data_IF_604834307948
#
_entry.id   IF_604834307948
#
_cell.length_a   1.000
_cell.length_b   1.000
_cell.length_c   1.000
_cell.angle_alpha   90.00
_cell.angle_beta   90.00
_cell.angle_gamma   90.00
#
_symmetry.space_group_name_H-M   'P 1'
#
loop_
_entity.id
_entity.type
_entity.pdbx_description
1 polymer ?
#
# COMPACT_ATOMS: atom_id res chain seq x y z
N UNK A 1 8.78 -10.95 10.57
CA UNK A 1 8.06 -11.31 9.55
C UNK A 1 8.61 -10.09 8.43
N UNK A 2 8.68 -10.54 7.38
CA UNK A 2 9.14 -9.99 5.82
C UNK A 2 7.56 -9.13 5.52
N UNK A 3 7.43 -7.47 5.68
CA UNK A 3 6.38 -6.94 5.02
C UNK A 3 6.88 -6.48 4.03
N UNK A 4 6.21 -6.01 2.89
CA UNK A 4 6.11 -5.31 1.83
C UNK A 4 4.84 -4.49 2.14
N UNK A 5 5.14 -2.89 1.84
CA UNK A 5 4.66 -1.91 2.02
C UNK A 5 3.95 -0.92 0.87
N UNK A 6 2.91 -1.10 0.14
CA UNK A 6 2.75 -0.69 -1.07
C UNK A 6 2.25 1.15 -0.24
N UNK A 7 2.70 2.40 -0.46
CA UNK A 7 2.60 3.49 -0.18
C UNK A 7 2.25 4.02 -1.68
N UNK A 8 0.17 4.51 -2.21
CA UNK A 8 0.96 5.03 -3.35
C UNK A 8 0.96 6.21 -3.47
N UNK A 9 0.68 7.07 -2.48
CA UNK A 9 0.64 8.81 -1.88
C UNK A 9 1.84 9.15 -0.61
N UNK A 10 3.03 8.84 -1.01
CA UNK A 10 3.93 9.00 0.32
C UNK A 10 4.37 10.13 0.77
N UNK A 11 3.53 11.47 1.06
CA UNK A 11 3.63 12.77 1.33
C UNK A 11 2.76 12.81 2.85
N UNK A 12 2.56 13.66 3.26
CA UNK A 12 1.89 14.45 4.73
C UNK A 12 1.71 12.93 5.86
N UNK A 13 0.67 13.27 6.04
CA UNK A 13 0.15 12.06 6.97
C UNK A 13 0.52 10.70 6.71
N UNK A 14 0.56 9.99 5.69
CA UNK A 14 0.90 8.98 4.73
C UNK A 14 2.54 8.42 4.97
N UNK A 15 2.99 9.39 4.99
CA UNK A 15 4.98 9.53 4.79
C UNK A 15 5.42 9.33 6.46
N UNK A 16 4.78 10.33 7.47
CA UNK A 16 4.90 10.30 8.86
C UNK A 16 4.23 8.89 9.26
N UNK A 17 3.31 8.19 8.83
CA UNK A 17 2.84 6.73 9.42
C UNK A 17 3.72 5.52 8.92
N UNK A 18 3.86 6.09 7.41
CA UNK A 18 5.18 4.82 7.26
C UNK A 18 6.30 4.41 7.72
N UNK A 19 7.12 6.30 7.98
CA UNK A 19 8.33 6.24 8.21
C UNK A 19 8.52 5.98 10.30
N UNK A 20 7.44 6.23 10.62
CA UNK A 20 6.99 6.30 12.21
C UNK A 20 7.00 4.24 12.33
N UNK A 21 6.18 3.68 11.49
CA UNK A 21 6.13 2.06 11.89
C UNK A 21 7.35 1.55 11.15
N UNK A 22 7.53 1.65 10.14
CA UNK A 22 9.06 1.41 10.25
C UNK A 22 10.41 1.55 11.35
N UNK A 23 10.30 3.03 11.97
CA UNK A 23 11.25 2.94 12.51
C UNK A 23 11.16 2.21 13.87
N UNK A 24 9.96 2.20 14.62
CA UNK A 24 9.47 1.46 15.44
C UNK A 24 9.33 0.03 15.83
N UNK A 25 8.54 -0.70 14.50
CA UNK A 25 8.36 -1.94 14.16
C UNK A 25 10.04 -2.71 14.83
N UNK A 26 9.40 -3.83 15.04
CA UNK A 26 10.24 -5.53 15.15
C UNK A 26 10.37 -6.06 14.13
N UNK A 27 9.57 -5.86 13.16
CA UNK A 27 9.56 -6.38 11.49
C UNK A 27 10.82 -6.31 10.75
N UNK A 28 10.97 -6.66 9.62
CA UNK A 28 11.28 -6.03 8.19
C UNK A 28 10.13 -5.75 7.23
N UNK A 29 10.63 -4.35 7.24
CA UNK A 29 9.63 -3.72 6.10
C UNK A 29 9.87 -2.88 5.17
N UNK A 30 10.09 -3.63 3.44
CA UNK A 30 10.54 -3.19 2.86
C UNK A 30 9.64 -2.33 2.04
N UNK A 31 9.67 -0.61 1.72
CA UNK A 31 8.22 0.28 1.15
C UNK A 31 8.32 0.26 -0.26
N UNK A 32 7.25 0.20 -1.20
CA UNK A 32 7.39 0.78 -2.33
C UNK A 32 6.62 1.75 -2.64
N UNK A 33 6.91 3.02 -2.75
CA UNK A 33 5.93 3.85 -2.73
C UNK A 33 6.50 5.11 -3.91
N UNK A 34 5.09 6.08 -3.80
CA UNK A 34 4.95 6.65 -5.11
C UNK A 34 4.54 8.07 -4.39
N UNK A 35 5.38 9.12 -5.19
CA UNK A 35 5.18 10.44 -4.56
C UNK A 35 3.86 10.98 -4.68
N UNK A 36 3.92 11.44 -3.67
CA UNK A 36 2.18 12.29 -3.10
C UNK A 36 1.84 13.86 -4.29
N UNK A 37 1.34 13.05 -5.14
CA UNK A 37 0.83 14.00 -6.69
C UNK A 37 -0.17 12.72 -6.97
N UNK A 38 -1.29 13.71 -7.68
CA UNK A 38 -2.44 12.99 -8.88
C UNK A 38 -2.97 11.68 -7.95
N UNK A 39 -3.64 12.07 -7.15
CA UNK A 39 -3.63 11.00 -6.21
C UNK A 39 -5.69 10.67 -6.77
N UNK A 40 -6.50 11.12 -7.85
CA UNK A 40 -6.88 10.92 -8.40
C UNK A 40 -6.27 9.44 -9.46
N UNK A 41 -5.59 9.97 -10.10
CA UNK A 41 -5.03 8.80 -10.86
C UNK A 41 -4.52 7.45 -10.22
N UNK A 42 -3.77 7.61 -8.74
CA UNK A 42 -3.75 7.11 -7.88
C UNK A 42 -4.66 5.55 -7.53
N UNK A 43 -5.65 6.01 -7.38
CA UNK A 43 -6.82 5.17 -6.98
C UNK A 43 -7.36 4.34 -7.90
N UNK A 44 -6.90 4.46 -9.76
CA UNK A 44 -6.96 3.78 -10.67
C UNK A 44 -5.93 3.01 -10.98
N UNK A 45 -4.83 3.34 -11.05
CA UNK A 45 -3.43 2.88 -11.68
C UNK A 45 -2.16 2.56 -10.80
N UNK A 46 -2.88 2.58 -9.62
CA UNK A 46 -1.46 2.40 -8.92
C UNK A 46 -1.43 0.43 -8.47
N UNK A 47 -2.58 0.28 -8.33
CA UNK A 47 -2.10 -1.72 -8.60
C UNK A 47 -1.52 -2.46 -9.67
N UNK A 48 -2.09 -1.71 -10.83
CA UNK A 48 -1.40 -2.20 -12.02
C UNK A 48 0.32 -1.21 -12.43
N UNK A 49 0.57 -0.42 -11.84
CA UNK A 49 1.91 0.03 -11.48
C UNK A 49 2.74 -0.65 -10.86
N UNK A 50 2.30 -1.11 -9.88
CA UNK A 50 2.68 -2.07 -8.27
C UNK A 50 3.07 -3.22 -9.19
N UNK A 51 2.07 -3.84 -9.22
CA UNK A 51 2.71 -5.37 -10.21
C UNK A 51 2.98 -5.43 -11.30
N UNK A 52 3.51 -4.15 -11.97
CA UNK A 52 4.31 -4.29 -13.22
C UNK A 52 5.97 -3.83 -12.46
N UNK A 53 6.15 -3.45 -11.18
CA UNK A 53 7.40 -2.93 -10.59
C UNK A 53 7.80 -4.06 -9.65
N UNK A 54 6.94 -4.90 -9.46
CA UNK A 54 7.33 -6.06 -7.88
C UNK A 54 6.72 -7.55 -7.70
N UNK A 55 5.77 -7.84 -9.05
CA UNK A 55 5.15 -8.63 -8.95
C UNK A 55 6.28 -10.24 -9.12
N UNK A 56 7.32 -10.32 -9.12
CA UNK A 56 8.41 -11.17 -9.67
C UNK A 56 8.90 -11.42 -7.94
N UNK A 57 8.99 -10.41 -7.30
CA UNK A 57 9.55 -10.10 -5.89
C UNK A 57 8.60 -10.65 -4.89
N UNK A 58 7.26 -10.90 -5.14
CA UNK A 58 6.60 -10.87 -3.77
C UNK A 58 6.76 -11.83 -3.05
N UNK A 59 7.34 -13.46 -3.19
CA UNK A 59 7.56 -14.68 -2.69
C UNK A 59 8.05 -14.54 -1.30
N UNK A 60 9.05 -13.57 -0.99
CA UNK A 60 9.65 -13.68 0.46
C UNK A 60 8.62 -12.82 1.72
N UNK A 61 8.00 -11.96 1.30
CA UNK A 61 7.03 -11.60 2.03
C UNK A 61 6.09 -12.52 2.45
N UNK A 62 5.99 -11.99 4.01
CA UNK A 62 4.72 -13.14 5.03
C UNK A 62 3.29 -11.96 4.88
N UNK A 63 3.69 -10.95 4.84
CA UNK A 63 2.48 -10.27 4.56
C UNK A 63 2.31 -8.64 3.59
N UNK A 64 1.46 -8.53 2.97
CA UNK A 64 0.96 -7.42 2.25
C UNK A 64 0.69 -6.41 3.34
N UNK A 65 1.21 -4.81 2.87
CA UNK A 65 0.24 -3.62 3.52
C UNK A 65 0.10 -2.89 2.14
N UNK A 66 -1.48 -2.59 2.57
CA UNK A 66 -1.45 -1.18 1.03
C UNK A 66 -1.97 -0.08 1.67
N UNK A 67 -2.21 0.74 1.47
CA UNK A 67 -2.65 2.12 1.55
C UNK A 67 -4.12 2.36 0.52
N UNK A 68 -5.17 3.02 0.64
CA UNK A 68 -6.48 3.27 0.57
C UNK A 68 -6.13 3.72 -0.76
N UNK A 69 -5.36 4.81 -1.30
CA UNK A 69 -5.07 5.36 -2.46
C UNK A 69 -4.33 3.85 -3.62
N UNK A 70 -4.88 2.91 -3.96
CA UNK A 70 -4.70 1.70 -4.73
C UNK A 70 -6.26 0.49 -4.78
N UNK A 71 -6.15 0.43 -5.59
CA UNK A 71 -7.25 -1.33 -5.35
C UNK A 71 -6.35 -2.42 -5.38
N UNK A 72 -6.24 -3.19 -4.10
CA UNK A 72 -5.67 -4.19 -3.56
C UNK A 72 -6.08 -5.55 -3.92
N UNK A 73 -7.06 -5.40 -4.37
CA UNK A 73 -8.07 -6.95 -4.93
C UNK A 73 -7.16 -7.23 -6.30
N UNK A 74 -7.30 -5.93 -7.01
CA UNK A 74 -6.54 -6.01 -8.40
C UNK A 74 -5.69 -6.49 -8.20
N UNK A 75 -4.72 -5.28 -7.69
CA UNK A 75 -2.71 -6.14 -6.88
C UNK A 75 -2.97 -7.12 -6.62
N UNK A 76 -3.67 -7.94 -5.71
CA UNK A 76 -3.70 -8.98 -5.45
C UNK A 76 -4.17 -10.16 -6.89
N UNK A 77 -4.74 -9.50 -7.89
CA UNK A 77 -5.17 -10.76 -8.63
C UNK A 77 -3.95 -10.58 -10.13
N UNK A 78 -3.54 -9.35 -10.20
CA UNK A 78 -2.27 -9.06 -11.13
C UNK A 78 -1.18 -9.69 -10.77
N UNK A 79 -0.99 -9.88 -9.09
CA UNK A 79 0.73 -10.39 -8.79
C UNK A 79 0.30 -12.04 -8.64
N UNK A 80 -0.99 -12.69 -8.27
CA UNK A 80 -1.08 -13.90 -7.83
C UNK A 80 -0.61 -13.75 -6.09
N UNK A 81 -0.47 -12.58 -5.63
CA UNK A 81 -0.18 -12.68 -4.17
C UNK A 81 -1.58 -13.09 -3.06
N UNK A 82 -0.70 -14.70 -3.16
CA UNK A 82 -1.98 -15.51 -1.83
C UNK A 82 -2.21 -15.44 -0.25
N UNK A 83 -0.91 -14.86 0.30
CA UNK A 83 -0.49 -13.91 1.47
C UNK A 83 -1.06 -13.33 2.57
N UNK A 84 -1.53 -13.52 3.54
CA UNK A 84 -2.44 -12.32 4.30
C UNK A 84 -2.08 -11.16 3.74
N UNK A 85 -3.05 -10.33 3.66
CA UNK A 85 -2.97 -8.44 3.37
C UNK A 85 -3.60 -7.50 4.15
N UNK A 86 -3.19 -6.41 4.70
CA UNK A 86 -3.62 -5.49 5.45
C UNK A 86 -4.24 -4.00 4.52
N UNK A 87 -5.11 -3.72 4.18
CA UNK A 87 -5.71 -2.32 3.83
C UNK A 87 -5.73 -1.50 5.04
N UNK A 88 -4.78 -0.43 4.88
CA UNK A 88 -4.68 1.21 6.01
C UNK A 88 -5.71 1.82 4.91
N UNK A 89 -6.79 2.22 5.57
CA UNK A 89 -7.40 3.67 5.53
C UNK A 89 -6.81 4.72 6.10
N UNK A 90 -6.40 5.70 5.26
CA UNK A 90 -5.71 7.23 6.09
C UNK A 90 -6.79 7.76 6.22
N UNK A 91 -8.11 7.87 5.36
CA UNK A 91 -9.49 8.76 5.15
C UNK A 91 -10.34 7.63 4.82
N UNK A 92 -11.35 7.39 5.83
CA UNK A 92 -12.26 6.82 5.26
C UNK A 92 -13.07 8.02 5.11
N UNK A 93 -14.06 7.82 4.00
CA UNK A 93 -15.46 8.33 3.30
C UNK A 93 -16.89 7.96 3.69
N UNK A 94 -16.98 6.92 4.49
CA UNK A 94 -17.83 5.84 4.60
C UNK A 94 -18.76 7.04 5.93
N UNK A 95 -18.64 7.96 6.07
CA UNK A 95 -19.12 9.02 7.16
C UNK A 95 -19.82 9.96 6.53
N UNK A 96 -18.94 10.11 5.27
CA UNK A 96 -19.12 11.57 4.23
C UNK A 96 -20.01 11.59 2.94
N UNK A 97 -21.07 12.64 2.78
CA UNK A 97 -21.42 13.69 3.20
C UNK A 97 -21.91 13.06 4.86
N UNK A 98 -21.68 14.02 6.41
CA UNK A 98 -21.87 13.64 7.64
C UNK A 98 -23.91 13.33 7.13
N UNK A 99 -24.22 11.88 8.05
CA UNK A 99 -25.66 11.81 7.76
C UNK A 99 -26.65 12.97 8.14
#
# INVERSE_FOLDING_TARGET
MNIVFLESYYGGSHKNFLDGLMKYTSHNIESITLPARFWKWRLRSSALYFAEQCADELKPYDLLIATDMMNLAEFKALTGFTKPAIMFFHENQLTYPLP
#
